data_IF_498316897841
#
_entry.id   IF_498316897841
#
_cell.length_a   1.000
_cell.length_b   1.000
_cell.length_c   1.000
_cell.angle_alpha   90.00
_cell.angle_beta   90.00
_cell.angle_gamma   90.00
#
_symmetry.space_group_name_H-M   'P 1'
#
loop_
_entity.id
_entity.type
_entity.pdbx_description
1 polymer ?
#
# COMPACT_ATOMS: atom_id res chain seq x y z
N UNK A 1 15.74 -52.35 -64.65
CA UNK A 1 15.05 -53.82 -64.64
C UNK A 1 13.63 -53.10 -64.19
N UNK A 2 12.68 -52.93 -65.34
CA UNK A 2 10.88 -53.16 -65.00
C UNK A 2 10.10 -52.20 -63.56
N UNK A 3 9.20 -51.65 -63.23
CA UNK A 3 8.20 -51.24 -64.06
C UNK A 3 7.25 -50.16 -63.12
N UNK A 4 7.18 -49.38 -64.14
CA UNK A 4 6.01 -48.35 -62.85
C UNK A 4 4.71 -49.33 -62.80
N UNK A 5 3.99 -48.76 -61.61
CA UNK A 5 2.99 -48.57 -61.25
C UNK A 5 2.06 -47.33 -60.50
N UNK A 6 1.22 -47.27 -60.67
CA UNK A 6 0.44 -45.75 -61.05
C UNK A 6 -0.17 -45.33 -59.72
N UNK A 7 0.25 -43.97 -59.59
CA UNK A 7 -0.07 -43.13 -58.35
C UNK A 7 -2.18 -43.38 -58.75
N UNK A 8 -2.34 -43.95 -57.24
CA UNK A 8 -4.26 -43.71 -57.22
C UNK A 8 -4.23 -41.99 -56.39
N UNK A 9 -4.78 -41.18 -57.39
CA UNK A 9 -5.55 -40.16 -56.55
C UNK A 9 -6.31 -40.32 -55.94
N UNK A 10 -6.01 -40.13 -54.80
CA UNK A 10 -6.93 -39.67 -53.26
C UNK A 10 -7.30 -38.06 -53.58
N UNK A 11 -8.40 -37.78 -54.32
CA UNK A 11 -8.62 -36.77 -54.14
C UNK A 11 -9.14 -35.84 -52.54
N UNK A 12 -8.05 -35.22 -51.81
CA UNK A 12 -8.31 -34.80 -50.55
C UNK A 12 -9.02 -33.49 -50.65
N UNK A 13 -10.51 -33.34 -50.22
CA UNK A 13 -11.55 -31.90 -50.18
C UNK A 13 -10.63 -31.42 -49.03
N UNK A 14 -10.33 -30.17 -49.73
CA UNK A 14 -10.06 -29.04 -48.78
C UNK A 14 -10.79 -28.70 -47.44
N UNK A 15 -10.13 -29.06 -46.19
CA UNK A 15 -10.71 -28.80 -44.75
C UNK A 15 -10.86 -27.54 -44.76
N UNK A 16 -12.44 -26.98 -44.72
CA UNK A 16 -12.48 -25.84 -44.64
C UNK A 16 -12.16 -25.45 -43.39
N UNK A 17 -11.30 -23.93 -43.31
CA UNK A 17 -10.60 -23.53 -42.44
C UNK A 17 -11.63 -22.79 -41.29
N UNK A 18 -11.49 -23.16 -40.02
CA UNK A 18 -12.73 -22.38 -39.18
C UNK A 18 -12.19 -20.90 -39.04
N UNK A 19 -13.32 -19.87 -38.78
CA UNK A 19 -12.68 -18.39 -38.98
C UNK A 19 -11.59 -18.48 -37.62
N UNK A 20 -10.79 -17.83 -37.55
CA UNK A 20 -9.84 -16.89 -36.65
C UNK A 20 -11.15 -16.43 -35.57
N UNK A 21 -11.25 -16.67 -34.44
CA UNK A 21 -11.80 -15.84 -33.60
C UNK A 21 -10.38 -14.87 -33.18
N UNK A 22 -10.51 -13.39 -33.84
CA UNK A 22 -9.60 -12.41 -32.89
C UNK A 22 -9.40 -12.59 -31.57
N UNK A 23 -8.91 -13.69 -30.59
CA UNK A 23 -8.53 -13.36 -28.95
C UNK A 23 -8.39 -11.53 -28.81
N UNK A 24 -9.59 -10.87 -28.75
CA UNK A 24 -9.52 -9.48 -28.18
C UNK A 24 -8.80 -9.78 -26.62
N UNK A 25 -7.45 -8.98 -26.61
CA UNK A 25 -6.87 -9.23 -24.94
C UNK A 25 -8.22 -8.08 -24.49
N UNK A 26 -8.10 -8.49 -23.02
CA UNK A 26 -8.55 -8.36 -21.67
C UNK A 26 -8.27 -6.94 -21.90
N UNK A 27 -7.28 -6.26 -22.22
CA UNK A 27 -6.71 -5.19 -21.97
C UNK A 27 -7.58 -3.98 -23.43
N UNK A 28 -8.68 -4.51 -23.93
CA UNK A 28 -8.96 -3.69 -24.47
C UNK A 28 -10.73 -4.08 -24.40
N UNK A 29 -11.39 -3.95 -23.70
CA UNK A 29 -12.63 -3.86 -22.72
C UNK A 29 -12.94 -2.39 -22.23
N UNK A 30 -13.55 -2.03 -22.87
CA UNK A 30 -14.06 -0.08 -22.11
C UNK A 30 -14.82 -0.35 -20.86
N UNK A 31 -14.92 -1.60 -20.49
CA UNK A 31 -16.21 -2.12 -19.30
C UNK A 31 -15.20 -2.27 -18.53
N UNK A 32 -13.68 -2.37 -18.28
CA UNK A 32 -13.19 -3.08 -17.41
C UNK A 32 -13.20 -1.62 -16.31
N UNK A 33 -14.10 -1.08 -15.41
CA UNK A 33 -14.39 -0.75 -14.42
C UNK A 33 -13.37 0.02 -13.62
N UNK A 34 -12.08 -0.60 -13.35
CA UNK A 34 -10.77 -0.34 -12.49
C UNK A 34 -10.27 0.75 -13.84
N UNK A 35 -10.41 0.69 -15.02
CA UNK A 35 -9.45 2.04 -15.58
C UNK A 35 -9.99 2.81 -15.33
N UNK A 36 -11.67 3.23 -15.84
CA UNK A 36 -12.30 4.07 -15.79
C UNK A 36 -12.17 5.11 -14.24
N UNK A 37 -11.99 4.47 -12.89
CA UNK A 37 -11.85 4.43 -11.93
C UNK A 37 -10.28 5.66 -11.61
N UNK A 38 -9.61 4.90 -12.53
CA UNK A 38 -8.28 5.74 -12.01
C UNK A 38 -8.01 6.94 -13.11
N UNK A 39 -8.67 6.78 -13.96
CA UNK A 39 -8.82 7.76 -14.87
C UNK A 39 -9.45 9.03 -14.70
N UNK A 40 -10.87 9.14 -14.07
CA UNK A 40 -11.50 9.87 -12.91
C UNK A 40 -10.98 10.81 -11.75
N UNK A 41 -9.69 9.50 -10.95
CA UNK A 41 -9.04 10.08 -10.25
C UNK A 41 -8.43 11.20 -10.53
N UNK A 42 -7.46 10.69 -11.81
CA UNK A 42 -6.25 11.58 -12.62
C UNK A 42 -6.98 12.65 -12.68
N UNK A 43 -8.39 12.77 -13.05
CA UNK A 43 -9.50 14.44 -13.33
C UNK A 43 -9.52 14.86 -12.58
N UNK A 44 -9.73 14.18 -11.23
CA UNK A 44 -10.37 14.72 -9.67
C UNK A 44 -9.06 16.22 -9.47
N UNK A 45 -9.77 16.94 -8.63
CA UNK A 45 -8.61 18.17 -8.40
C UNK A 45 -8.22 17.88 -7.53
N UNK A 46 -7.22 17.75 -7.57
CA UNK A 46 -5.80 17.64 -6.19
C UNK A 46 -6.58 19.00 -5.02
N UNK A 47 -6.32 18.33 -4.06
CA UNK A 47 -6.32 19.09 -2.62
C UNK A 47 -5.63 20.17 -2.66
N UNK A 48 -6.30 21.48 -2.64
CA UNK A 48 -5.58 23.10 -2.90
C UNK A 48 -4.58 22.82 -1.31
N UNK A 49 -3.58 22.25 -1.09
CA UNK A 49 -2.60 23.07 -0.12
C UNK A 49 -2.12 24.48 -0.08
N UNK A 50 -2.34 25.08 0.90
CA UNK A 50 -0.77 25.89 1.24
C UNK A 50 0.25 25.52 1.37
N UNK A 51 1.71 26.73 0.93
CA UNK A 51 3.08 26.10 1.28
C UNK A 51 3.24 25.81 2.77
N UNK A 52 2.67 26.43 3.36
CA UNK A 52 2.93 25.95 5.06
C UNK A 52 2.17 24.71 5.73
N UNK A 53 0.84 24.44 4.87
CA UNK A 53 0.21 23.23 5.24
C UNK A 53 1.09 21.96 4.79
N UNK A 54 1.91 22.06 3.20
CA UNK A 54 2.52 21.20 2.94
C UNK A 54 3.70 20.56 3.95
N UNK A 55 4.46 21.90 4.12
CA UNK A 55 5.65 21.88 4.81
C UNK A 55 5.39 21.12 6.23
N UNK A 56 4.11 21.07 7.06
CA UNK A 56 3.43 20.90 7.80
C UNK A 56 3.50 19.18 8.02
N UNK A 57 2.68 18.97 6.57
CA UNK A 57 2.66 17.40 6.35
C UNK A 57 3.78 16.78 6.52
N UNK A 58 4.80 17.40 5.68
CA UNK A 58 5.98 16.42 5.12
C UNK A 58 6.99 16.86 6.80
N UNK A 59 6.59 17.44 7.39
CA UNK A 59 7.44 17.43 8.96
C UNK A 59 6.88 15.70 9.10
N UNK A 60 5.44 16.17 9.70
CA UNK A 60 4.96 14.70 10.36
C UNK A 60 4.80 13.70 9.95
N UNK A 61 5.39 13.55 8.39
CA UNK A 61 5.54 12.83 7.53
C UNK A 61 6.87 11.99 7.88
N UNK A 62 8.07 12.85 7.75
CA UNK A 62 9.13 13.05 8.24
C UNK A 62 10.19 12.27 9.31
N UNK A 63 8.95 12.91 10.94
CA UNK A 63 8.58 12.37 11.94
C UNK A 63 8.15 11.06 12.02
N UNK A 64 7.31 10.17 11.43
CA UNK A 64 7.16 9.31 11.43
C UNK A 64 8.39 8.16 10.97
N UNK A 65 9.20 9.01 9.49
CA UNK A 65 9.74 7.80 9.43
C UNK A 65 11.11 7.65 9.62
N UNK A 66 11.36 8.87 10.99
CA UNK A 66 12.44 8.83 11.15
C UNK A 66 12.06 8.39 12.71
N UNK A 67 11.24 8.08 13.23
CA UNK A 67 10.60 7.33 14.60
C UNK A 67 10.71 5.82 14.41
N UNK A 68 10.38 5.55 13.05
CA UNK A 68 9.82 4.10 12.68
C UNK A 68 11.54 3.45 12.40
N UNK A 69 12.60 3.85 11.59
CA UNK A 69 13.90 3.59 11.14
C UNK A 69 14.83 3.38 13.05
N UNK A 70 14.55 4.71 13.71
CA UNK A 70 14.80 4.36 14.73
C UNK A 70 14.05 3.26 15.92
N UNK A 71 13.05 2.70 15.35
CA UNK A 71 11.79 1.20 16.17
C UNK A 71 12.97 0.11 15.80
N UNK A 72 13.06 0.15 13.98
CA UNK A 72 14.12 -1.09 13.18
C UNK A 72 14.91 -1.03 13.58
N UNK A 73 15.65 -0.20 14.14
CA UNK A 73 17.03 -0.30 14.64
C UNK A 73 16.78 -0.71 15.84
N UNK A 74 16.26 -0.42 17.29
CA UNK A 74 16.31 -0.55 18.32
C UNK A 74 15.82 -2.37 18.43
N UNK A 75 14.89 -2.53 17.95
CA UNK A 75 14.77 -4.08 17.53
C UNK A 75 15.33 -4.66 16.77
N UNK A 76 16.51 -4.43 15.88
CA UNK A 76 17.13 -4.96 15.55
C UNK A 76 18.59 -5.76 16.92
N UNK A 77 18.13 -4.21 17.50
CA UNK A 77 19.61 -4.65 18.26
C UNK A 77 19.03 -5.68 19.64
N UNK A 78 18.22 -5.96 19.62
CA UNK A 78 17.03 -6.68 20.72
C UNK A 78 16.35 -5.76 21.83
N UNK A 79 16.26 -4.54 21.35
CA UNK A 79 15.95 -3.46 22.73
C UNK A 79 14.97 -3.23 22.75
N UNK A 80 13.46 -3.48 21.41
CA UNK A 80 12.70 -3.84 21.69
C UNK A 80 12.50 -5.37 21.46
N UNK A 81 10.90 -5.78 22.48
CA UNK A 81 11.13 -7.20 22.80
C UNK A 81 9.86 -7.26 21.85
N UNK A 82 9.29 -8.53 21.67
CA UNK A 82 7.99 -9.22 20.96
C UNK A 82 7.84 -8.84 19.68
N UNK A 83 6.79 -7.82 19.80
CA UNK A 83 6.12 -7.68 17.83
C UNK A 83 6.98 -6.18 17.55
N UNK A 84 7.48 -5.72 16.42
CA UNK A 84 7.23 -3.86 16.26
C UNK A 84 6.99 -4.29 14.37
N UNK A 85 5.86 -3.84 14.53
CA UNK A 85 5.16 -3.55 12.92
C UNK A 85 5.63 -2.05 12.84
N UNK A 86 6.30 -1.88 11.98
CA UNK A 86 6.96 -0.52 11.21
C UNK A 86 5.93 0.14 10.10
N UNK A 87 5.89 1.62 10.34
CA UNK A 87 4.36 2.00 9.02
C UNK A 87 5.52 2.64 8.40
N UNK A 88 6.52 2.22 7.83
CA UNK A 88 7.29 2.62 6.63
C UNK A 88 6.86 2.78 5.61
N UNK A 89 6.12 3.75 4.78
CA UNK A 89 5.79 3.53 3.65
C UNK A 89 4.34 3.97 3.51
N UNK A 90 3.81 3.87 4.72
CA UNK A 90 2.33 4.30 4.59
C UNK A 90 2.32 6.26 5.72
N UNK A 91 2.96 6.21 5.80
CA UNK A 91 3.09 7.86 6.32
C UNK A 91 1.92 8.75 5.63
N UNK A 92 1.77 9.12 4.52
CA UNK A 92 0.85 9.58 4.10
C UNK A 92 -0.60 9.31 4.59
N UNK A 93 -0.80 8.14 4.81
CA UNK A 93 -1.95 7.47 5.19
C UNK A 93 -2.77 7.94 6.45
N UNK A 94 -1.93 8.12 7.29
CA UNK A 94 -1.48 8.09 9.38
C UNK A 94 -2.17 9.76 8.85
N UNK A 95 -1.36 10.42 8.58
CA UNK A 95 -0.92 12.47 8.10
C UNK A 95 -1.69 12.81 6.98
N UNK A 96 -2.36 11.96 6.18
CA UNK A 96 -3.59 12.84 5.58
C UNK A 96 -4.55 12.03 6.19
N UNK A 97 -5.23 10.93 6.29
CA UNK A 97 -6.04 11.16 7.51
C UNK A 97 -6.42 11.99 8.49
N UNK A 98 -5.63 12.15 9.47
CA UNK A 98 -5.49 12.86 10.60
C UNK A 98 -5.47 14.54 10.29
N UNK A 99 -5.37 15.11 9.00
CA UNK A 99 -5.58 16.57 8.29
C UNK A 99 -7.20 16.71 7.71
N UNK A 100 -7.99 15.57 8.02
CA UNK A 100 -8.81 15.83 7.42
C UNK A 100 -10.44 15.16 8.59
N UNK A 101 -9.84 14.79 9.70
CA UNK A 101 -10.69 14.55 10.99
C UNK A 101 -10.69 15.85 11.61
N UNK A 102 -11.87 15.75 12.58
CA UNK A 102 -12.39 16.92 13.45
C UNK A 102 -11.70 16.29 14.58
N UNK A 103 -10.81 16.51 15.09
CA UNK A 103 -10.39 15.94 16.94
C UNK A 103 -11.21 16.23 17.74
N UNK A 104 -12.28 16.97 17.54
CA UNK A 104 -13.20 16.98 18.29
C UNK A 104 -14.55 16.01 18.67
N UNK A 105 -15.01 15.56 17.57
CA UNK A 105 -16.13 14.67 16.73
C UNK A 105 -15.68 13.77 16.59
N UNK A 106 -14.59 13.56 15.63
CA UNK A 106 -14.00 12.25 15.13
C UNK A 106 -13.18 11.59 15.88
N UNK A 107 -13.41 9.74 15.97
CA UNK A 107 -12.70 8.81 16.65
C UNK A 107 -11.91 7.99 15.74
N UNK A 108 -10.59 7.20 15.58
CA UNK A 108 -10.34 6.22 15.04
C UNK A 108 -9.72 4.87 16.14
N UNK A 109 -9.70 4.02 15.54
CA UNK A 109 -9.18 2.90 15.67
C UNK A 109 -8.94 2.48 14.52
N UNK A 110 -7.66 1.36 14.69
CA UNK A 110 -6.53 0.95 13.87
C UNK A 110 -6.48 -0.56 14.07
N UNK A 111 -5.47 -1.05 13.48
CA UNK A 111 -4.57 -2.70 14.12
C UNK A 111 -3.93 -1.93 14.34
N UNK A 112 -2.57 -3.32 14.80
CA UNK A 112 -1.08 -3.23 15.58
C UNK A 112 -0.25 -2.72 14.97
N UNK A 113 -0.36 -2.04 13.62
CA UNK A 113 0.76 -1.21 13.27
C UNK A 113 0.17 0.09 13.22
N UNK A 114 0.55 0.35 14.43
CA UNK A 114 -0.12 1.91 14.74
C UNK A 114 0.71 2.95 15.57
N UNK A 115 2.50 2.86 15.18
CA UNK A 115 3.08 3.80 16.04
C UNK A 115 2.77 5.37 14.53
N UNK A 116 2.92 5.10 13.82
CA UNK A 116 2.78 6.52 12.50
C UNK A 116 1.25 7.38 13.21
N UNK A 117 0.02 6.52 13.28
CA UNK A 117 -0.79 7.11 13.71
C UNK A 117 -1.00 7.71 15.10
N UNK A 118 -0.22 7.21 15.78
CA UNK A 118 -0.10 7.84 17.50
C UNK A 118 0.68 9.57 17.08
N UNK A 119 1.87 8.68 16.35
CA UNK A 119 2.58 10.51 16.32
C UNK A 119 1.68 11.50 15.30
N UNK A 120 0.56 10.80 14.43
CA UNK A 120 -0.11 11.97 13.61
C UNK A 120 -0.78 12.60 14.47
N UNK A 121 -1.55 11.77 15.76
CA UNK A 121 -2.47 12.28 16.37
C UNK A 121 -1.57 13.27 17.92
N UNK A 122 -0.45 13.29 17.77
CA UNK A 122 0.45 14.58 18.36
C UNK A 122 1.29 13.72 19.64
N UNK A 123 1.00 12.86 19.98
CA UNK A 123 1.66 11.97 21.30
C UNK A 123 3.16 12.16 21.16
N UNK A 124 3.93 12.58 22.16
CA UNK A 124 4.95 12.23 22.12
C UNK A 124 6.20 11.50 21.97
N UNK A 125 6.91 11.58 20.75
CA UNK A 125 7.51 10.48 20.48
C UNK A 125 8.49 9.84 21.52
N UNK A 126 8.77 10.34 22.26
CA UNK A 126 9.40 9.97 24.20
C UNK A 126 8.31 8.76 24.29
N UNK A 127 7.52 9.27 24.87
CA UNK A 127 6.42 8.41 25.37
C UNK A 127 6.52 6.77 24.50
N UNK A 128 6.09 6.75 23.84
CA UNK A 128 6.07 5.87 22.39
C UNK A 128 7.06 5.37 22.31
N UNK A 129 8.29 5.70 22.30
CA UNK A 129 9.56 5.32 22.27
C UNK A 129 9.72 4.34 23.65
N UNK A 130 9.48 4.47 24.63
CA UNK A 130 9.59 4.25 26.17
C UNK A 130 8.61 3.40 26.21
N UNK A 131 7.47 3.24 25.70
CA UNK A 131 6.55 2.29 25.79
C UNK A 131 7.23 0.74 24.49
N UNK A 132 7.69 1.50 23.17
CA UNK A 132 8.37 -0.20 23.07
C UNK A 132 9.62 -0.74 23.34
N UNK A 133 10.31 0.13 24.13
CA UNK A 133 11.49 -0.19 25.00
C UNK A 133 10.80 -0.72 26.72
N UNK A 134 9.80 -0.87 26.78
CA UNK A 134 9.32 -1.48 27.70
C UNK A 134 9.45 -0.95 29.06
N UNK A 135 9.79 0.12 29.18
CA UNK A 135 9.88 1.67 30.43
C UNK A 135 8.29 2.00 31.21
N UNK A 136 8.58 2.28 32.13
CA UNK A 136 7.53 2.54 33.15
C UNK A 136 6.96 4.08 32.29
N UNK A 137 7.57 4.55 31.60
CA UNK A 137 7.50 5.80 31.05
C UNK A 137 6.28 5.94 30.14
N UNK A 138 6.22 4.83 29.51
CA UNK A 138 5.50 4.91 28.24
C UNK A 138 3.93 4.54 28.63
N UNK A 139 3.29 4.84 27.45
CA UNK A 139 1.57 5.21 27.49
C UNK A 139 0.57 4.03 28.76
N UNK A 140 1.49 2.57 28.58
CA UNK A 140 0.63 1.92 29.23
C UNK A 140 1.82 1.31 30.36
N UNK A 141 2.90 1.86 30.65
CA UNK A 141 4.16 1.57 31.43
C UNK A 141 4.74 0.48 31.00
N UNK A 142 5.08 0.22 29.74
CA UNK A 142 5.50 -0.81 29.42
C UNK A 142 5.02 -1.76 29.31
N UNK A 143 3.94 -1.70 29.04
CA UNK A 143 2.98 -3.32 28.93
C UNK A 143 2.74 -3.58 27.83
N UNK A 144 2.10 -2.62 27.26
CA UNK A 144 1.47 -2.90 25.91
C UNK A 144 2.28 -3.65 24.87
N UNK A 145 3.52 -1.99 24.61
CA UNK A 145 4.60 -2.40 23.93
C UNK A 145 4.48 -1.71 22.32
N UNK A 146 4.44 -3.05 21.12
CA UNK A 146 4.23 -2.40 19.97
C UNK A 146 2.71 -2.25 19.69
N UNK A 147 1.61 -2.65 20.08
CA UNK A 147 0.53 -3.09 19.81
C UNK A 147 -0.49 -3.10 20.69
#
# INVERSE_FOLDING_TARGET
MQTVHPNRERSALPRAAKPKTSKSSAASDPDFVLRSLQEEHAKAPRYKASKDELLTLYEQMLLIRRFEEKAGQLYGLGLIGGFCHLYIGQEAVAVGLQSALDPERDSVITGYRDHGHMLAYGLDPRIIMAELTGREAGISKGKGGSM
#
